data_IF_292995669245
#
_entry.id   IF_292995669245
#
_cell.length_a   1.000
_cell.length_b   1.000
_cell.length_c   1.000
_cell.angle_alpha   90.00
_cell.angle_beta   90.00
_cell.angle_gamma   90.00
#
_symmetry.space_group_name_H-M   'P 1'
#
loop_
_entity.id
_entity.type
_entity.pdbx_description
1 polymer ?
#
# COMPACT_ATOMS: atom_id res chain seq x y z
N UNK A 1 1.99 -10.04 8.98
CA UNK A 1 1.55 -10.48 9.84
C UNK A 1 2.47 -10.43 11.00
N UNK A 2 2.19 -10.30 12.29
CA UNK A 2 3.00 -10.99 13.70
C UNK A 2 2.20 -12.42 14.12
N UNK A 3 3.37 -13.37 13.65
CA UNK A 3 2.79 -14.54 14.68
C UNK A 3 2.39 -14.40 15.91
N UNK A 4 1.67 -13.53 16.80
CA UNK A 4 1.43 -13.33 17.94
C UNK A 4 0.47 -13.26 18.30
N UNK A 5 -0.30 -13.22 19.46
CA UNK A 5 -1.70 -12.81 20.01
C UNK A 5 -1.80 -11.35 19.96
N UNK A 6 -2.92 -10.82 20.05
CA UNK A 6 -3.56 -9.06 20.22
C UNK A 6 -3.13 -8.79 21.50
N UNK A 7 -3.16 -9.42 22.43
CA UNK A 7 -2.76 -9.25 23.87
C UNK A 7 -1.39 -9.06 23.78
N UNK A 8 -0.29 -9.86 23.12
CA UNK A 8 1.22 -9.81 23.20
C UNK A 8 1.39 -9.00 22.50
N UNK A 9 0.80 -7.95 21.28
CA UNK A 9 1.21 -6.89 20.24
C UNK A 9 0.65 -5.56 21.51
N UNK A 10 -0.76 -5.94 22.10
CA UNK A 10 -0.87 -4.60 23.23
C UNK A 10 0.11 -4.29 24.22
N UNK A 11 0.49 -5.33 24.52
CA UNK A 11 1.36 -5.56 26.36
C UNK A 11 2.53 -4.95 25.56
N UNK A 12 3.32 -5.03 24.13
CA UNK A 12 4.64 -4.63 23.72
C UNK A 12 4.41 -2.90 23.59
N UNK A 13 3.18 -2.52 22.95
CA UNK A 13 3.07 -1.10 22.29
C UNK A 13 2.52 -0.37 23.77
N UNK A 14 2.30 -0.85 25.37
CA UNK A 14 1.83 -0.27 26.03
C UNK A 14 3.30 -0.43 26.82
N UNK A 15 4.65 -1.33 26.64
CA UNK A 15 5.53 -1.08 27.10
C UNK A 15 5.95 0.16 26.51
N UNK A 16 6.33 -0.09 24.81
CA UNK A 16 7.24 0.79 24.77
C UNK A 16 6.63 2.41 24.93
N UNK A 17 5.28 2.50 24.77
CA UNK A 17 4.90 4.13 25.36
C UNK A 17 5.49 4.29 26.86
N UNK A 18 5.72 3.46 27.80
CA UNK A 18 6.24 3.50 28.94
C UNK A 18 7.49 3.79 28.74
N UNK A 19 8.30 3.59 28.10
CA UNK A 19 9.68 3.56 27.63
C UNK A 19 9.80 5.00 27.27
N UNK A 20 8.77 5.64 26.30
CA UNK A 20 9.00 6.58 25.42
C UNK A 20 8.94 8.09 27.08
N UNK A 21 8.04 7.74 27.75
CA UNK A 21 7.46 8.30 28.54
C UNK A 21 8.60 8.75 29.66
N UNK A 22 9.01 7.47 30.39
CA UNK A 22 10.25 7.25 31.18
C UNK A 22 11.59 8.75 30.82
N UNK A 23 12.39 7.91 29.33
CA UNK A 23 13.44 8.75 28.89
C UNK A 23 12.39 10.42 28.25
N UNK A 24 11.45 10.45 28.60
CA UNK A 24 10.83 12.37 28.21
C UNK A 24 11.56 12.11 26.69
N UNK A 25 11.31 11.03 25.99
CA UNK A 25 11.60 11.17 24.40
C UNK A 25 10.81 12.64 23.74
N UNK A 26 11.41 13.66 22.91
CA UNK A 26 11.15 14.16 22.49
C UNK A 26 10.49 13.82 20.79
N UNK A 27 9.37 14.11 20.11
CA UNK A 27 9.19 13.93 18.90
C UNK A 27 9.80 15.16 18.27
N UNK A 28 10.98 15.28 17.54
CA UNK A 28 11.81 16.02 17.25
C UNK A 28 11.88 15.99 15.60
N UNK A 29 11.53 16.91 14.38
CA UNK A 29 11.33 16.83 12.82
C UNK A 29 12.59 16.17 12.74
N UNK A 30 12.59 15.15 11.93
CA UNK A 30 13.89 14.61 11.39
C UNK A 30 15.00 15.23 10.83
N UNK A 31 16.41 15.36 10.56
CA UNK A 31 17.22 16.09 9.69
C UNK A 31 16.77 15.30 8.17
N UNK A 32 17.16 15.97 7.29
CA UNK A 32 16.80 15.25 5.98
C UNK A 32 17.31 14.12 5.44
N UNK A 33 18.77 14.23 5.99
CA UNK A 33 19.51 12.59 6.12
C UNK A 33 19.04 11.60 6.69
N UNK A 34 18.54 12.05 7.83
CA UNK A 34 17.40 11.63 8.65
C UNK A 34 16.19 10.56 8.08
N UNK A 35 15.39 11.41 7.58
CA UNK A 35 14.10 11.37 6.38
C UNK A 35 14.67 10.08 5.74
N UNK A 36 15.64 10.21 4.89
CA UNK A 36 16.09 9.51 4.02
C UNK A 36 16.23 8.02 4.33
N UNK A 37 16.74 7.66 5.34
CA UNK A 37 17.44 6.82 6.14
C UNK A 37 16.10 6.09 7.00
N UNK A 38 15.18 6.92 7.49
CA UNK A 38 13.85 5.73 7.93
C UNK A 38 12.37 5.44 6.86
N UNK A 39 12.91 5.98 5.36
CA UNK A 39 11.87 6.31 4.71
C UNK A 39 11.48 4.73 4.37
N UNK A 40 12.55 3.48 4.39
CA UNK A 40 12.47 2.41 4.44
C UNK A 40 11.10 2.00 4.86
N UNK A 41 11.57 1.77 6.39
CA UNK A 41 10.61 1.45 7.76
C UNK A 41 9.10 2.28 7.13
N UNK A 42 9.17 3.63 7.18
CA UNK A 42 8.15 4.43 6.83
C UNK A 42 6.65 3.65 5.79
N UNK A 43 7.53 3.56 5.22
CA UNK A 43 7.13 2.87 3.44
C UNK A 43 6.38 1.26 3.74
N UNK A 44 7.48 0.60 4.49
CA UNK A 44 6.55 -0.26 5.01
C UNK A 44 5.64 -0.26 6.04
N UNK A 45 5.82 0.71 6.93
CA UNK A 45 4.20 0.72 7.73
C UNK A 45 3.46 0.81 7.47
N UNK A 46 2.99 1.87 6.00
CA UNK A 46 2.55 2.67 5.16
C UNK A 46 1.85 0.96 4.45
N UNK A 47 2.63 0.32 4.01
CA UNK A 47 2.31 -0.93 3.09
C UNK A 47 1.53 -1.74 3.95
N UNK A 48 2.04 -2.13 5.33
CA UNK A 48 1.43 -2.83 6.52
C UNK A 48 -0.44 -1.76 7.10
N UNK A 49 -0.59 -0.99 6.35
CA UNK A 49 -1.58 -0.31 7.06
C UNK A 49 -2.77 -0.47 5.97
N UNK A 50 -1.97 -0.08 4.53
CA UNK A 50 -2.77 -0.46 3.11
C UNK A 50 -3.33 -2.02 3.66
N UNK A 51 -2.09 -2.87 3.35
CA UNK A 51 -2.62 -4.44 3.50
C UNK A 51 -3.79 -4.42 4.27
N UNK A 52 -3.68 -3.83 5.63
CA UNK A 52 -5.13 -4.38 6.82
C UNK A 52 -6.37 -3.99 6.39
N UNK A 53 -6.18 -2.38 5.61
CA UNK A 53 -7.41 -1.52 4.61
C UNK A 53 -7.96 -2.43 3.63
N UNK A 54 -7.04 -2.95 2.67
CA UNK A 54 -7.43 -3.97 1.55
C UNK A 54 -7.69 -5.14 1.91
N UNK A 55 -7.29 -5.63 2.80
CA UNK A 55 -7.86 -7.29 3.46
C UNK A 55 -7.93 -7.09 4.74
N UNK A 56 -8.79 -6.99 5.42
CA UNK A 56 -8.89 -6.79 6.79
C UNK A 56 -9.20 -8.10 7.04
N UNK A 57 -7.82 -8.53 8.76
CA UNK A 57 -8.24 -9.82 9.26
C UNK A 57 -9.80 -9.60 10.36
N UNK A 58 -10.29 -8.52 10.27
CA UNK A 58 -11.49 -8.36 11.01
C UNK A 58 -12.50 -9.45 10.04
N UNK A 59 -13.27 -9.76 10.84
CA UNK A 59 -14.65 -11.04 10.49
C UNK A 59 -15.64 -9.62 8.99
N UNK A 60 -15.82 -8.81 10.22
CA UNK A 60 -16.65 -8.07 10.11
C UNK A 60 -16.98 -6.58 9.05
N UNK A 61 -15.34 -6.37 8.80
CA UNK A 61 -15.41 -5.60 7.96
C UNK A 61 -14.03 -5.82 6.56
N UNK A 62 -14.54 -6.45 6.50
CA UNK A 62 -13.31 -7.19 4.79
C UNK A 62 -12.44 -6.32 4.16
N UNK A 63 -13.31 -5.39 3.86
CA UNK A 63 -12.36 -4.00 3.26
C UNK A 63 -12.90 -2.78 4.39
N UNK A 64 -11.50 -2.16 4.70
CA UNK A 64 -11.53 -0.58 5.70
C UNK A 64 -11.02 0.26 5.20
N UNK A 65 -11.80 0.93 4.28
CA UNK A 65 -11.43 2.01 3.38
C UNK A 65 -10.84 3.09 4.06
N UNK A 66 -11.71 3.83 5.26
CA UNK A 66 -10.78 4.38 6.41
C UNK A 66 -9.19 3.85 6.23
N UNK A 67 -8.87 2.97 6.34
CA UNK A 67 -7.15 2.59 6.36
C UNK A 67 -6.72 2.40 4.99
N UNK A 68 -7.11 1.93 3.89
CA UNK A 68 -6.93 2.61 3.05
C UNK A 68 -6.12 4.24 2.10
N UNK A 69 -7.27 4.45 3.05
CA UNK A 69 -7.40 5.90 2.69
C UNK A 69 -6.43 6.83 3.30
N UNK A 70 -6.45 6.45 4.31
CA UNK A 70 -5.00 7.09 5.27
C UNK A 70 -3.56 6.79 4.88
N UNK A 71 -3.59 5.35 4.17
CA UNK A 71 -2.30 4.93 3.82
C UNK A 71 -2.07 5.67 2.77
N UNK A 72 -2.93 5.86 1.29
CA UNK A 72 -3.02 6.83 0.41
C UNK A 72 -2.50 8.20 0.67
N UNK A 73 -2.69 8.63 1.48
CA UNK A 73 -3.05 10.52 1.75
C UNK A 73 -1.23 10.36 2.60
N UNK A 74 -1.16 8.96 3.97
CA UNK A 74 0.32 9.39 4.24
C UNK A 74 1.09 8.82 3.30
N UNK A 75 1.13 8.06 2.22
CA UNK A 75 2.01 7.98 0.67
C UNK A 75 2.52 9.07 0.32
N UNK A 76 1.00 9.66 -0.29
CA UNK A 76 1.00 10.88 -0.84
C UNK A 76 1.78 11.79 -0.46
N UNK A 77 1.79 12.38 0.75
CA UNK A 77 2.95 13.50 1.67
C UNK A 77 4.35 13.33 1.37
N UNK A 78 4.47 11.42 1.18
CA UNK A 78 6.32 11.32 0.87
C UNK A 78 6.72 11.57 -0.58
N UNK A 79 5.40 11.42 -1.48
CA UNK A 79 5.87 11.61 -2.61
C UNK A 79 5.76 13.05 -2.76
N UNK A 80 5.35 14.00 -2.50
CA UNK A 80 5.68 15.85 -2.09
C UNK A 80 6.66 16.20 -2.01
N UNK A 81 7.35 15.62 -0.71
CA UNK A 81 8.45 15.89 -0.15
C UNK A 81 9.58 15.08 -0.99
N UNK A 82 10.71 16.45 -1.13
CA UNK A 82 11.90 16.05 -2.27
C UNK A 82 12.95 15.25 -1.26
N UNK A 83 13.07 15.07 0.14
CA UNK A 83 13.96 13.94 1.19
C UNK A 83 13.56 12.67 1.12
N UNK A 84 12.18 12.44 0.30
CA UNK A 84 11.43 11.07 0.39
C UNK A 84 10.77 10.72 -0.72
N UNK A 85 11.42 11.29 -1.66
CA UNK A 85 10.83 11.42 -3.11
C UNK A 85 11.77 10.21 -4.04
N UNK A 86 12.05 8.52 -3.54
CA UNK A 86 12.45 7.91 -3.75
C UNK A 86 11.76 6.74 -5.01
N UNK A 87 12.56 6.06 -5.44
CA UNK A 87 11.81 5.24 -6.61
C UNK A 87 10.80 4.50 -5.73
N UNK A 88 11.09 3.73 -4.82
CA UNK A 88 10.31 2.91 -3.53
C UNK A 88 8.84 3.61 -3.34
N UNK A 89 8.90 4.98 -3.29
CA UNK A 89 8.05 5.76 -2.98
C UNK A 89 6.66 5.62 -3.94
N UNK A 90 7.09 5.81 -4.92
CA UNK A 90 6.44 6.34 -6.17
C UNK A 90 5.61 5.16 -6.36
N UNK A 91 6.47 3.72 -6.40
CA UNK A 91 6.04 2.32 -7.22
C UNK A 91 5.36 1.86 -5.94
N UNK A 92 5.38 2.17 -4.27
CA UNK A 92 4.28 2.13 -3.15
C UNK A 92 2.70 2.60 -3.46
N UNK A 93 2.72 3.58 -3.84
CA UNK A 93 2.05 4.68 -4.02
C UNK A 93 0.99 3.95 -5.24
N UNK A 94 1.80 3.72 -6.73
CA UNK A 94 1.16 2.97 -7.74
C UNK A 94 0.65 1.82 -7.52
N UNK A 95 1.08 1.01 -6.94
CA UNK A 95 0.60 -0.70 -6.15
C UNK A 95 -0.69 -0.30 -5.41
N UNK A 96 -0.51 0.59 -4.70
CA UNK A 96 -2.30 1.05 -3.99
C UNK A 96 -3.36 1.99 -4.11
N UNK A 97 -2.85 2.45 -6.07
CA UNK A 97 -3.82 3.32 -6.37
C UNK A 97 -4.20 2.00 -7.76
N UNK A 98 -3.64 0.89 -8.06
CA UNK A 98 -3.94 -0.25 -9.20
C UNK A 98 -4.80 -1.16 -8.19
N UNK A 99 -4.51 -1.25 -6.70
CA UNK A 99 -5.61 -2.11 -5.57
C UNK A 99 -6.76 -1.61 -5.34
N UNK A 100 -6.55 0.02 -4.91
CA UNK A 100 -7.99 0.95 -4.62
C UNK A 100 -8.80 0.89 -5.87
N UNK A 101 -8.23 0.78 -6.99
CA UNK A 101 -9.17 0.93 -8.40
C UNK A 101 -9.70 -0.01 -8.21
N UNK A 102 -10.12 -1.36 -7.82
CA UNK A 102 -11.00 -2.56 -7.62
C UNK A 102 -11.62 -2.80 -6.42
N UNK A 103 -11.56 -1.69 -5.54
CA UNK A 103 -12.40 -1.77 -3.86
C UNK A 103 -14.22 -2.26 -4.52
N UNK A 104 -14.66 -1.24 -4.95
CA UNK A 104 -15.71 -1.23 -5.16
C UNK A 104 -16.01 -2.61 -5.92
N UNK A 105 -15.23 -3.46 -6.81
CA UNK A 105 -15.82 -4.71 -7.31
C UNK A 105 -15.17 -5.97 -6.31
N UNK A 106 -14.82 -5.50 -5.22
CA UNK A 106 -14.32 -6.78 -4.69
C UNK A 106 -15.26 -7.74 -3.44
N UNK A 107 -16.21 -6.84 -3.51
CA UNK A 107 -17.33 -7.49 -2.54
C UNK A 107 -18.78 -7.45 -3.05
N UNK A 108 -19.50 -8.57 -2.85
CA UNK A 108 -20.99 -8.67 -2.96
C UNK A 108 -21.76 -7.88 -2.62
N UNK A 109 -22.75 -7.79 -2.72
CA UNK A 109 -24.08 -7.20 -1.73
C UNK A 109 -23.90 -7.56 -0.34
N UNK A 110 -23.96 -8.46 -0.29
CA UNK A 110 -24.07 -9.77 1.03
C UNK A 110 -22.68 -9.77 1.64
N UNK A 111 -21.65 -8.79 0.98
CA UNK A 111 -20.04 -8.62 1.70
C UNK A 111 -19.11 -9.56 1.20
N UNK A 112 -19.27 -10.65 0.44
CA UNK A 112 -18.57 -11.83 0.30
C UNK A 112 -17.30 -11.59 -0.52
N UNK A 113 -16.19 -12.22 -0.50
CA UNK A 113 -14.98 -11.15 -1.89
C UNK A 113 -15.25 -11.93 -2.69
N UNK A 114 -15.16 -11.25 -4.06
CA UNK A 114 -15.34 -11.72 -5.40
C UNK A 114 -13.66 -11.48 -6.26
N UNK A 115 -13.35 -12.66 -6.30
CA UNK A 115 -12.41 -13.22 -6.97
C UNK A 115 -11.78 -12.63 -8.23
N UNK A 116 -10.24 -11.79 -8.29
CA UNK A 116 -10.14 -11.13 -9.23
C UNK A 116 -10.76 -11.78 -10.91
N UNK A 117 -11.29 -13.23 -11.23
CA UNK A 117 -11.70 -13.25 -12.69
C UNK A 117 -13.02 -12.68 -12.85
N UNK A 118 -13.48 -12.56 -11.28
CA UNK A 118 -15.49 -12.26 -11.35
C UNK A 118 -15.80 -10.91 -11.20
N UNK A 119 -14.41 -9.95 -10.97
CA UNK A 119 -14.29 -9.01 -11.12
C UNK A 119 -15.54 -7.93 -11.91
N UNK A 120 -16.42 -7.23 -11.45
CA UNK A 120 -17.17 -6.14 -13.04
C UNK A 120 -16.05 -5.21 -12.91
N UNK A 121 -14.57 -5.35 -14.44
CA UNK A 121 -14.10 -3.92 -14.35
C UNK A 121 -14.77 -3.24 -14.75
N UNK A 122 -16.24 -2.73 -15.20
CA UNK A 122 -16.97 -1.87 -15.52
C UNK A 122 -17.28 -0.85 -14.31
N UNK A 123 -17.01 -1.21 -13.14
CA UNK A 123 -16.67 -0.45 -11.76
C UNK A 123 -15.66 -0.17 -11.22
N UNK A 124 -14.29 -0.57 -12.03
CA UNK A 124 -12.74 -0.21 -11.48
C UNK A 124 -12.49 1.49 -11.79
N UNK A 125 -12.41 2.24 -11.08
CA UNK A 125 -11.88 3.39 -10.79
C UNK A 125 -10.74 3.85 -11.70
N UNK A 126 -11.13 4.10 -12.94
CA UNK A 126 -9.94 4.26 -14.12
C UNK A 126 -9.12 5.35 -13.99
N UNK A 127 -9.71 6.45 -13.46
CA UNK A 127 -8.75 7.62 -12.88
C UNK A 127 -7.72 7.01 -11.73
N UNK A 128 -7.87 6.28 -10.91
CA UNK A 128 -7.06 5.58 -9.88
C UNK A 128 -5.58 4.91 -10.61
N UNK A 129 -6.44 3.91 -11.80
CA UNK A 129 -5.52 3.32 -12.75
C UNK A 129 -4.91 4.16 -13.42
N UNK A 130 -5.22 5.53 -13.43
CA UNK A 130 -4.06 6.68 -14.22
C UNK A 130 -3.53 7.24 -13.57
N UNK A 131 -3.67 7.38 -12.57
CA UNK A 131 -2.63 7.68 -11.38
C UNK A 131 -1.28 7.22 -11.08
N UNK A 132 -2.10 5.65 -10.48
CA UNK A 132 -1.51 4.42 -10.82
C UNK A 132 -0.29 4.56 -12.10
N UNK A 133 -0.77 4.71 -13.19
CA UNK A 133 0.86 4.77 -14.12
C UNK A 133 1.35 6.17 -14.00
N UNK A 134 1.05 6.95 -14.06
CA UNK A 134 1.62 8.12 -13.77
C UNK A 134 3.21 8.05 -12.51
N UNK A 135 2.40 7.49 -11.39
CA UNK A 135 3.52 7.09 -10.24
C UNK A 135 4.14 6.16 -10.49
N UNK A 136 4.31 4.75 -11.71
CA UNK A 136 4.99 3.60 -12.08
C UNK A 136 6.19 4.38 -12.93
N UNK A 137 5.47 5.32 -13.58
CA UNK A 137 6.45 6.43 -14.54
C UNK A 137 7.33 7.26 -13.78
N UNK A 138 7.16 7.66 -12.57
CA UNK A 138 8.01 8.32 -11.70
C UNK A 138 8.89 7.22 -11.07
N UNK A 139 8.19 6.23 -10.69
CA UNK A 139 9.21 5.11 -9.74
C UNK A 139 10.24 4.47 -10.88
N UNK A 140 10.28 4.83 -12.31
CA UNK A 140 10.90 4.26 -13.40
C UNK A 140 12.53 4.63 -13.16
N UNK A 141 12.80 5.48 -12.06
CA UNK A 141 13.95 6.04 -12.03
C UNK A 141 15.30 5.34 -11.31
N UNK A 142 16.71 5.23 -11.33
CA UNK A 142 17.68 4.87 -10.47
C UNK A 142 17.81 3.33 -11.02
N UNK A 143 18.73 2.72 -10.30
CA UNK A 143 18.89 1.22 -10.31
C UNK A 143 18.53 0.10 -9.81
N UNK A 144 17.70 0.56 -8.64
CA UNK A 144 16.94 -0.83 -7.38
C UNK A 144 15.47 -0.88 -8.18
N UNK A 145 15.53 -2.12 -7.77
CA UNK A 145 13.90 -2.47 -7.73
C UNK A 145 13.70 -2.92 -6.59
N UNK A 146 12.24 -2.27 -5.72
CA UNK A 146 11.96 -3.08 -4.80
C UNK A 146 10.80 -3.90 -5.08
N UNK A 147 10.66 -4.37 -3.87
CA UNK A 147 9.19 -5.24 -3.84
C UNK A 147 8.14 -4.72 -4.59
N UNK A 148 7.64 -3.39 -3.92
CA UNK A 148 6.65 -2.60 -4.08
C UNK A 148 6.78 -2.34 -5.92
N UNK A 149 7.86 -2.26 -6.63
CA UNK A 149 7.83 -2.23 -8.02
C UNK A 149 7.53 -3.55 -8.61
N UNK A 150 7.73 -4.66 -8.13
CA UNK A 150 7.67 -5.93 -8.81
C UNK A 150 5.57 -6.30 -8.47
N UNK A 151 4.92 -5.75 -7.04
CA UNK A 151 3.99 -6.23 -6.83
C UNK A 151 2.82 -4.89 -7.40
N UNK A 152 3.53 -3.50 -8.13
CA UNK A 152 3.07 -2.64 -8.91
C UNK A 152 3.00 -3.19 -10.41
N UNK A 153 3.82 -3.65 -10.57
CA UNK A 153 4.10 -4.16 -12.44
C UNK A 153 2.67 -5.20 -12.64
N UNK A 154 2.75 -6.52 -11.20
CA UNK A 154 1.68 -7.31 -11.67
C UNK A 154 0.78 -6.72 -11.56
N UNK A 155 -0.25 -5.63 -10.49
CA UNK A 155 -0.93 -4.86 -10.53
C UNK A 155 -1.34 -4.10 -11.66
N UNK A 156 -0.64 -3.63 -12.15
CA UNK A 156 -0.72 -3.25 -13.58
C UNK A 156 -1.28 -3.76 -14.74
N UNK A 157 -0.46 -5.10 -14.82
CA UNK A 157 -1.23 -5.95 -15.86
C UNK A 157 -2.43 -6.54 -15.34
N UNK A 158 -3.05 -6.51 -14.43
CA UNK A 158 -4.31 -6.58 -14.55
C UNK A 158 -5.00 -5.77 -14.59
N UNK A 159 -4.75 -4.97 -14.55
CA UNK A 159 -5.31 -3.29 -13.93
C UNK A 159 -5.78 -3.11 -15.79
N UNK A 160 -4.72 -3.09 -17.07
CA UNK A 160 -4.82 -3.03 -18.02
C UNK A 160 -5.13 -3.93 -19.04
N UNK A 161 -5.25 -4.72 -18.63
CA UNK A 161 -5.81 -6.48 -19.28
C UNK A 161 -7.59 -5.60 -19.31
N UNK A 162 -8.12 -5.77 -20.53
CA UNK A 162 -9.06 -6.18 -21.10
C UNK A 162 -10.22 -7.28 -20.26
N UNK A 163 -9.71 -8.47 -20.33
CA UNK A 163 -10.37 -9.19 -19.40
C UNK A 163 -9.45 -10.23 -18.42
N UNK A 164 -9.60 -11.10 -17.82
CA UNK A 164 -8.63 -11.83 -16.44
C UNK A 164 -7.70 -12.64 -17.30
N UNK A 165 -8.47 -13.60 -18.87
CA UNK A 165 -7.87 -14.17 -19.79
C UNK A 165 -6.52 -13.29 -20.53
N UNK A 166 -7.27 -12.16 -21.15
CA UNK A 166 -6.03 -11.08 -21.72
C UNK A 166 -4.83 -10.55 -20.67
N UNK A 167 -4.86 -10.94 -19.21
CA UNK A 167 -3.79 -10.42 -18.79
C UNK A 167 -2.26 -11.12 -19.19
N UNK A 168 -1.27 -10.42 -19.34
CA UNK A 168 0.22 -10.68 -19.83
C UNK A 168 0.76 -11.30 -19.06
N UNK A 169 0.39 -12.76 -18.67
CA UNK A 169 0.75 -13.62 -17.73
C UNK A 169 2.36 -13.68 -17.96
N UNK A 170 2.96 -14.24 -19.03
CA UNK A 170 3.96 -14.42 -19.46
C UNK A 170 4.54 -13.39 -18.68
N UNK A 171 4.84 -12.16 -18.83
CA UNK A 171 5.50 -10.47 -18.78
C UNK A 171 5.18 -10.80 -16.59
N UNK A 172 4.16 -10.96 -16.28
CA UNK A 172 4.40 -11.70 -14.58
C UNK A 172 5.02 -12.41 -14.37
N UNK A 173 5.62 -13.65 -15.21
CA UNK A 173 6.52 -14.94 -14.73
C UNK A 173 7.92 -14.03 -15.61
N UNK A 174 8.22 -13.58 -15.94
CA UNK A 174 9.57 -13.13 -16.61
C UNK A 174 10.42 -11.99 -15.40
#
# INVERSE_FOLDING_TARGET
TFLTSEDTVSKRLYRTKEFFRQKQLKLEIPSPDDLKKRTDAVLNSIYLLFNEGYNSTHSDDLIRNDLISEAMLLCKLLTENTHTQQPETFALMALMCFHSSRSESRLTAQGEIILLPHQDRGKWNFKLIENGNEYMNKAAFGDSISTYHLEAAIAFEHCTAETFDKTNWKRILE
#
